data_IF_716185633140
#
_entry.id   IF_716185633140
#
_cell.length_a   1.000
_cell.length_b   1.000
_cell.length_c   1.000
_cell.angle_alpha   90.00
_cell.angle_beta   90.00
_cell.angle_gamma   90.00
#
_symmetry.space_group_name_H-M   'P 1'
#
loop_
_entity.id
_entity.type
_entity.pdbx_description
1 polymer ?
#
# COMPACT_ATOMS: atom_id res chain seq x y z
N UNK A 1 10.82 26.36 -2.55
CA UNK A 1 10.46 24.74 -2.45
C UNK A 1 9.23 24.87 -1.35
N UNK A 2 7.74 23.95 -2.12
CA UNK A 2 6.90 23.57 -0.82
C UNK A 2 6.69 22.28 -0.81
N UNK A 3 6.89 21.78 0.38
CA UNK A 3 7.30 20.74 1.27
C UNK A 3 7.95 20.09 2.56
N UNK A 4 7.45 19.36 3.48
CA UNK A 4 6.97 17.90 2.65
C UNK A 4 5.24 17.85 2.73
N UNK A 5 5.01 17.78 1.67
CA UNK A 5 2.91 18.11 1.65
C UNK A 5 2.64 16.08 1.96
N UNK A 6 1.27 16.64 2.25
CA UNK A 6 0.88 14.93 2.31
C UNK A 6 1.10 14.68 3.72
N UNK A 7 -0.10 13.36 3.92
CA UNK A 7 -0.23 12.57 5.26
C UNK A 7 0.82 11.00 5.26
N UNK A 8 1.88 10.48 5.68
CA UNK A 8 2.16 8.90 5.86
C UNK A 8 0.70 7.99 6.22
N UNK A 9 1.33 7.61 6.07
CA UNK A 9 0.57 6.15 7.24
C UNK A 9 0.97 6.09 8.48
N UNK A 10 -0.04 5.75 8.89
CA UNK A 10 -0.31 5.86 10.25
C UNK A 10 0.73 4.70 10.86
N UNK A 11 1.24 4.84 11.39
CA UNK A 11 2.49 3.23 11.58
C UNK A 11 2.58 2.99 13.36
N UNK A 12 1.71 3.89 13.98
CA UNK A 12 1.25 3.33 15.05
C UNK A 12 0.13 2.50 15.25
N UNK A 13 -0.66 2.37 14.60
CA UNK A 13 -2.08 1.46 14.49
C UNK A 13 -1.16 -0.37 14.17
N UNK A 14 0.08 -0.40 13.75
CA UNK A 14 0.51 -1.66 13.58
C UNK A 14 1.12 -2.14 14.34
N UNK A 15 0.89 -1.56 15.96
CA UNK A 15 2.08 -1.63 17.02
C UNK A 15 1.28 -3.36 17.37
N UNK A 16 1.94 -4.31 18.04
CA UNK A 16 1.24 -5.38 18.70
C UNK A 16 0.59 -6.23 17.49
N UNK A 17 -0.06 -5.54 16.16
CA UNK A 17 -0.24 -6.69 15.26
C UNK A 17 0.56 -7.15 14.08
N UNK A 18 0.17 -8.10 13.49
CA UNK A 18 0.89 -9.41 12.35
C UNK A 18 0.07 -7.94 10.82
N UNK A 19 1.16 -7.44 10.47
CA UNK A 19 1.55 -6.39 9.25
C UNK A 19 1.53 -6.90 7.67
N UNK A 20 0.70 -7.06 6.84
CA UNK A 20 1.10 -6.59 5.36
C UNK A 20 1.17 -5.58 4.78
N UNK A 21 2.71 -5.36 4.59
CA UNK A 21 3.30 -4.46 3.91
C UNK A 21 3.15 -4.45 2.43
N UNK A 22 2.24 -4.09 1.17
CA UNK A 22 2.23 -4.61 0.17
C UNK A 22 2.65 -4.00 -1.02
N UNK A 23 3.49 -3.53 -1.68
CA UNK A 23 4.67 -3.13 -2.63
C UNK A 23 4.04 -3.87 -4.21
N UNK A 24 3.69 -2.65 -5.28
CA UNK A 24 3.66 -2.98 -6.86
C UNK A 24 4.30 -2.30 -7.78
N UNK A 25 5.29 -1.98 -8.82
CA UNK A 25 5.74 -1.41 -9.37
C UNK A 25 6.52 -0.09 -8.24
N UNK A 26 5.75 1.21 -9.00
CA UNK A 26 6.24 2.27 -8.33
C UNK A 26 5.94 2.47 -6.83
N UNK A 27 5.15 1.75 -6.31
CA UNK A 27 4.97 1.86 -4.87
C UNK A 27 5.74 0.63 -3.95
N UNK A 28 6.80 0.27 -4.35
CA UNK A 28 7.98 -0.73 -3.99
C UNK A 28 8.81 -0.12 -2.57
N UNK A 29 9.39 1.12 -3.34
CA UNK A 29 10.19 2.03 -2.64
C UNK A 29 9.40 2.80 -1.31
N UNK A 30 8.65 3.51 -1.77
CA UNK A 30 7.56 3.39 -0.42
C UNK A 30 7.43 2.76 1.01
N UNK A 31 7.20 1.36 0.40
CA UNK A 31 6.09 0.31 1.48
C UNK A 31 8.40 -0.08 1.96
N UNK A 32 9.07 0.27 1.00
CA UNK A 32 10.57 -0.29 2.04
C UNK A 32 10.84 0.83 3.01
N UNK A 33 10.60 2.01 2.89
CA UNK A 33 10.55 3.12 4.13
C UNK A 33 9.84 2.80 5.14
N UNK A 34 8.03 2.47 4.47
CA UNK A 34 7.76 2.13 5.88
C UNK A 34 7.94 1.00 6.59
N UNK A 35 8.54 -0.36 6.02
CA UNK A 35 8.64 -1.30 6.37
C UNK A 35 10.60 -1.20 7.79
N UNK A 36 11.09 -0.12 7.16
CA UNK A 36 11.94 0.60 7.84
C UNK A 36 11.71 0.67 8.96
N UNK A 37 10.47 2.02 9.58
CA UNK A 37 10.14 2.81 10.30
C UNK A 37 8.87 1.94 10.78
N UNK A 38 7.74 1.30 10.40
CA UNK A 38 7.45 0.22 11.23
C UNK A 38 7.63 -0.90 12.06
N UNK A 39 6.85 -0.21 13.33
CA UNK A 39 6.94 -1.52 14.54
C UNK A 39 5.96 -2.28 14.57
N UNK A 40 6.12 -3.68 14.63
CA UNK A 40 4.88 -4.25 14.82
C UNK A 40 5.02 -6.06 15.08
N UNK A 41 4.37 -6.23 15.59
CA UNK A 41 4.43 -7.98 16.10
C UNK A 41 5.02 -8.72 14.58
N UNK A 42 5.06 -9.21 13.58
CA UNK A 42 5.16 -9.73 12.69
C UNK A 42 5.10 -8.69 11.42
N UNK A 43 6.36 -8.48 10.49
CA UNK A 43 6.00 -8.07 8.88
C UNK A 43 6.58 -8.76 8.21
N UNK A 44 5.27 -8.71 7.38
CA UNK A 44 5.40 -9.54 6.15
C UNK A 44 5.09 -8.92 4.84
N UNK A 45 6.38 -8.97 4.38
CA UNK A 45 6.23 -7.90 3.04
C UNK A 45 6.28 -8.40 1.35
N UNK A 46 4.99 -7.82 1.05
CA UNK A 46 4.62 -8.62 0.12
C UNK A 46 5.06 -7.84 -1.46
N UNK A 47 5.60 -8.44 -2.31
CA UNK A 47 6.25 -6.91 -3.39
C UNK A 47 5.77 -8.02 -4.85
N UNK A 48 5.36 -7.02 -5.67
CA UNK A 48 5.25 -8.02 -7.08
C UNK A 48 6.39 -7.04 -8.16
N UNK A 49 6.51 -8.05 -9.08
CA UNK A 49 7.66 -7.76 -10.21
C UNK A 49 6.72 -7.68 -11.46
N UNK A 50 7.39 -7.33 -12.72
CA UNK A 50 6.78 -8.49 -13.53
C UNK A 50 8.18 -9.02 -13.93
N UNK A 51 8.80 -9.15 -13.67
CA UNK A 51 10.16 -10.36 -13.77
C UNK A 51 11.37 -10.47 -12.64
N UNK A 52 11.98 -11.49 -12.96
CA UNK A 52 13.58 -11.66 -12.15
C UNK A 52 14.39 -10.02 -11.77
N UNK A 53 13.68 -9.39 -12.11
CA UNK A 53 14.28 -7.90 -12.05
C UNK A 53 13.65 -7.49 -10.45
N UNK A 54 14.42 -7.86 -9.26
CA UNK A 54 13.57 -7.38 -7.98
C UNK A 54 14.66 -6.70 -7.62
N UNK A 55 14.71 -4.97 -7.59
CA UNK A 55 15.54 -4.20 -6.83
C UNK A 55 14.47 -3.98 -5.60
N UNK A 56 15.65 -3.49 -4.51
CA UNK A 56 15.95 -3.60 -3.01
C UNK A 56 15.15 -5.09 -2.11
N UNK A 57 16.10 -6.38 -2.65
CA UNK A 57 15.15 -7.27 -2.59
C UNK A 57 16.36 -7.03 -1.01
N UNK A 58 17.45 -7.00 -1.39
CA UNK A 58 18.24 -7.17 -0.25
C UNK A 58 17.77 -6.09 1.38
N UNK A 59 17.17 -5.18 1.10
CA UNK A 59 16.80 -4.17 1.59
C UNK A 59 15.55 -4.52 2.26
N UNK A 60 14.60 -5.23 1.41
CA UNK A 60 13.21 -5.73 2.30
C UNK A 60 13.72 -7.19 3.30
N UNK A 61 14.43 -8.17 2.92
CA UNK A 61 14.99 -9.07 3.37
C UNK A 61 16.15 -8.85 4.74
N UNK A 62 16.26 -7.25 4.93
CA UNK A 62 16.98 -7.02 6.16
C UNK A 62 15.56 -6.11 6.87
N UNK A 63 14.36 -5.56 5.88
CA UNK A 63 13.68 -5.38 6.98
C UNK A 63 12.56 -5.83 7.78
N UNK A 64 11.92 -7.24 7.66
CA UNK A 64 10.89 -8.12 7.47
C UNK A 64 10.82 -9.37 6.90
N UNK A 65 10.34 -10.40 6.64
CA UNK A 65 9.88 -11.58 5.81
C UNK A 65 9.04 -11.26 4.89
N UNK A 66 10.10 -11.30 3.64
CA UNK A 66 9.52 -11.00 2.52
C UNK A 66 9.11 -12.06 2.16
N UNK A 67 8.33 -11.91 0.68
CA UNK A 67 7.71 -12.19 -0.18
C UNK A 67 7.16 -12.03 -1.17
N UNK A 68 7.75 -12.78 -2.43
CA UNK A 68 7.95 -11.40 -3.72
C UNK A 68 6.94 -12.59 -4.63
N UNK A 69 6.51 -11.71 -5.10
CA UNK A 69 6.04 -12.56 -6.61
C UNK A 69 5.73 -11.85 -7.90
N UNK A 70 6.34 -12.77 -9.00
CA UNK A 70 6.55 -12.05 -10.65
C UNK A 70 5.38 -12.15 -11.56
N UNK A 71 4.73 -11.77 -12.42
CA UNK A 71 4.16 -11.86 -13.35
C UNK A 71 4.66 -13.17 -14.04
N UNK A 72 5.79 -13.39 -14.75
CA UNK A 72 6.34 -14.39 -15.71
C UNK A 72 6.75 -15.72 -14.65
N UNK A 73 6.80 -15.65 -13.38
CA UNK A 73 6.89 -16.96 -12.42
C UNK A 73 8.71 -16.93 -12.45
N UNK A 74 9.44 -15.95 -13.13
CA UNK A 74 10.83 -16.19 -12.43
C UNK A 74 11.73 -16.20 -11.10
N UNK A 75 10.71 -15.56 -10.31
CA UNK A 75 11.02 -15.29 -8.78
C UNK A 75 9.92 -15.29 -8.45
N UNK A 76 9.90 -16.18 -6.88
CA UNK A 76 9.10 -16.28 -5.85
C UNK A 76 8.02 -17.02 -6.10
N UNK A 77 6.51 -16.45 -6.20
CA UNK A 77 5.28 -16.74 -6.66
C UNK A 77 5.21 -16.40 -8.04
N UNK A 78 4.02 -17.11 -9.07
CA UNK A 78 4.45 -16.67 -10.37
C UNK A 78 2.90 -16.54 -9.85
N UNK A 79 2.67 -14.96 -10.77
CA UNK A 79 1.40 -14.31 -10.61
C UNK A 79 1.36 -12.93 -9.65
N UNK A 80 0.79 -12.21 -9.10
CA UNK A 80 0.75 -11.29 -8.49
C UNK A 80 0.63 -11.13 -6.89
N UNK A 81 0.82 -10.27 -6.21
CA UNK A 81 0.82 -10.40 -4.58
C UNK A 81 -0.34 -10.98 -4.02
N UNK A 82 -1.33 -11.38 -4.68
CA UNK A 82 -3.02 -12.16 -3.78
C UNK A 82 -2.36 -13.25 -3.95
N UNK A 83 -1.56 -13.81 -4.83
CA UNK A 83 -0.96 -14.98 -5.40
C UNK A 83 -0.19 -15.24 -4.12
N UNK A 84 0.91 -14.40 -3.82
CA UNK A 84 1.57 -15.13 -3.08
C UNK A 84 0.97 -15.09 -1.82
N UNK A 85 0.10 -14.34 -1.31
CA UNK A 85 -0.66 -14.43 0.01
C UNK A 85 -1.79 -15.84 0.43
N UNK A 86 -1.72 -16.07 -1.07
CA UNK A 86 -2.66 -17.10 -1.25
C UNK A 86 -2.06 -19.14 -1.05
N UNK A 87 -0.97 -18.59 -1.75
CA UNK A 87 -0.06 -20.09 -2.06
C UNK A 87 0.63 -20.30 -0.67
N UNK A 88 1.19 -18.67 0.09
CA UNK A 88 2.19 -19.06 1.43
C UNK A 88 0.83 -18.79 2.54
N UNK A 89 -0.41 -19.12 2.17
CA UNK A 89 -1.31 -18.99 3.31
C UNK A 89 -1.37 -17.99 4.01
N UNK A 90 -0.68 -16.56 4.41
CA UNK A 90 -0.58 -15.96 4.85
C UNK A 90 -1.73 -14.87 5.39
N UNK A 91 -1.34 -14.40 6.85
CA UNK A 91 -2.79 -13.79 7.54
C UNK A 91 -2.34 -12.68 8.10
N UNK A 92 -2.75 -11.41 8.13
CA UNK A 92 -2.90 -10.18 8.86
C UNK A 92 -3.77 -9.78 9.32
N UNK A 93 -3.25 -8.87 10.21
CA UNK A 93 -4.72 -7.78 11.52
C UNK A 93 -4.82 -6.60 10.61
N UNK A 94 -3.72 -5.83 9.99
CA UNK A 94 -3.76 -4.61 9.09
C UNK A 94 -2.80 -5.04 8.05
N UNK A 95 -3.35 -3.87 6.85
CA UNK A 95 -2.85 -4.01 5.58
C UNK A 95 -2.34 -2.79 5.09
N UNK A 96 -1.04 -2.78 4.63
CA UNK A 96 -0.53 -1.22 3.72
C UNK A 96 -0.35 -1.48 2.53
N UNK A 97 -1.11 -0.57 1.72
CA UNK A 97 -0.50 -1.42 0.40
C UNK A 97 -0.37 0.11 -0.53
N UNK A 98 0.58 0.17 -1.32
CA UNK A 98 1.16 0.94 -2.36
C UNK A 98 1.19 0.39 -4.03
N UNK A 99 0.91 0.42 -4.81
CA UNK A 99 0.98 0.22 -6.29
C UNK A 99 -0.02 0.63 -6.97
N UNK A 100 0.07 -0.12 -7.98
CA UNK A 100 -1.11 0.33 -9.71
C UNK A 100 -2.51 0.00 -9.17
N UNK A 101 -3.66 0.63 -9.44
CA UNK A 101 -4.60 0.73 -8.98
C UNK A 101 -5.82 -0.34 -9.20
N UNK A 102 -5.20 -1.49 -9.84
CA UNK A 102 -5.89 -3.03 -10.04
C UNK A 102 -5.59 -3.76 -9.00
N UNK A 103 -3.79 -3.62 -8.89
CA UNK A 103 -3.70 -4.26 -7.33
C UNK A 103 -4.10 -3.28 -6.22
N UNK A 104 -4.58 -2.61 -5.61
CA UNK A 104 -5.09 -1.60 -5.23
C UNK A 104 -6.43 -2.23 -4.62
N UNK A 105 -7.25 -2.41 -5.91
CA UNK A 105 -9.07 -2.99 -6.09
C UNK A 105 -8.79 -4.13 -4.95
N UNK A 106 -7.79 -5.13 -5.69
CA UNK A 106 -7.55 -6.68 -5.47
C UNK A 106 -7.16 -6.81 -3.75
N UNK A 107 -6.92 -5.93 -3.44
CA UNK A 107 -6.07 -5.97 -1.72
C UNK A 107 -7.52 -5.35 -1.08
N UNK A 108 -7.75 -4.24 -1.70
CA UNK A 108 -9.10 -3.87 -0.67
C UNK A 108 -10.15 -4.85 -1.10
N UNK A 109 -10.64 -5.89 -1.68
CA UNK A 109 -11.83 -6.70 -1.96
C UNK A 109 -11.16 -7.75 -0.83
N UNK A 110 -9.85 -8.10 -0.62
CA UNK A 110 -8.95 -9.04 0.11
C UNK A 110 -9.75 -8.36 1.52
N UNK A 111 -9.21 -7.64 1.66
CA UNK A 111 -9.40 -6.63 3.09
C UNK A 111 -10.92 -6.80 3.45
N UNK A 112 -12.01 -6.47 2.65
CA UNK A 112 -12.78 -6.51 2.89
C UNK A 112 -13.61 -7.41 3.12
N UNK A 113 -13.46 -8.48 2.41
CA UNK A 113 -13.82 -10.25 2.49
C UNK A 113 -13.10 -10.83 4.09
N UNK A 114 -12.11 -10.60 4.73
CA UNK A 114 -11.35 -11.08 5.42
C UNK A 114 -12.07 -10.20 6.97
N UNK A 115 -12.58 -8.84 6.64
CA UNK A 115 -12.91 -8.09 7.92
C UNK A 115 -11.11 -7.36 8.35
N UNK A 116 -9.98 -6.86 7.23
CA UNK A 116 -9.22 -6.57 7.37
C UNK A 116 -8.86 -5.26 7.68
N UNK A 117 -8.51 -4.15 8.58
CA UNK A 117 -8.02 -3.39 8.55
C UNK A 117 -7.16 -2.58 7.42
N UNK A 118 -7.43 -1.81 6.61
CA UNK A 118 -6.74 -1.61 5.13
C UNK A 118 -6.48 0.05 4.81
N UNK A 119 -5.14 0.27 4.60
CA UNK A 119 -4.46 1.35 4.33
C UNK A 119 -3.80 1.48 3.03
N UNK A 120 -4.38 2.02 2.05
CA UNK A 120 -4.16 2.54 0.79
C UNK A 120 -3.83 3.52 0.16
N UNK A 121 -2.06 4.05 -0.41
CA UNK A 121 -2.08 4.72 -1.32
C UNK A 121 -2.09 5.11 -2.27
N UNK A 122 -3.10 6.04 -2.66
CA UNK A 122 -3.99 6.07 -3.72
C UNK A 122 -2.93 6.99 -4.81
N UNK A 123 -2.91 7.00 -6.24
CA UNK A 123 -2.17 7.90 -6.78
C UNK A 123 -3.10 8.23 -8.18
N UNK A 124 -2.69 9.67 -8.54
CA UNK A 124 -3.93 10.73 -9.19
C UNK A 124 -2.44 11.68 -9.69
N UNK A 125 -3.43 12.30 -10.70
CA UNK A 125 -2.46 13.07 -11.74
C UNK A 125 -3.24 14.40 -11.03
N UNK A 126 -2.15 15.05 -10.42
CA UNK A 126 -2.13 16.28 -9.37
C UNK A 126 -1.20 17.54 -10.48
N UNK A 127 -2.26 18.89 -10.75
CA UNK A 127 -1.89 20.04 -10.99
C UNK A 127 -1.43 21.09 -9.95
N UNK A 128 -2.14 21.34 -8.96
CA UNK A 128 -1.45 22.40 -7.71
C UNK A 128 -0.72 21.59 -6.69
N UNK A 129 -1.01 20.58 -6.10
CA UNK A 129 0.08 19.37 -5.18
C UNK A 129 -0.37 20.52 -4.08
N UNK A 130 -1.40 20.87 -3.75
CA UNK A 130 -2.09 21.34 -2.52
C UNK A 130 -3.12 21.54 -1.65
N UNK A 131 -4.12 20.88 -2.82
CA UNK A 131 -5.26 20.19 -2.22
C UNK A 131 -6.33 21.91 -3.01
N UNK A 132 -5.94 22.71 -3.65
CA UNK A 132 -7.03 24.05 -4.24
C UNK A 132 -7.80 23.21 -5.32
N UNK A 133 -6.91 22.83 -6.63
CA UNK A 133 -7.45 22.57 -7.79
C UNK A 133 -8.53 21.66 -7.92
N UNK A 134 -8.73 21.17 -7.14
CA UNK A 134 -9.56 19.19 -7.38
C UNK A 134 -9.31 18.64 -8.52
N UNK A 135 -8.34 18.66 -9.09
CA UNK A 135 -8.16 17.83 -9.97
C UNK A 135 -7.59 15.89 -9.77
N UNK A 136 -7.43 16.16 -8.34
CA UNK A 136 -6.90 14.53 -8.14
C UNK A 136 -7.89 14.30 -7.23
N UNK A 137 -8.91 14.37 -7.48
CA UNK A 137 -10.30 13.91 -6.39
C UNK A 137 -10.63 12.54 -6.58
N UNK A 138 -10.65 11.75 -5.30
CA UNK A 138 -11.63 10.26 -5.74
C UNK A 138 -12.85 10.59 -4.51
N UNK A 139 -13.24 9.14 -4.90
CA UNK A 139 -14.19 8.93 -4.28
C UNK A 139 -14.36 8.14 -2.72
N UNK A 140 -14.70 8.44 -2.12
CA UNK A 140 -14.08 7.42 -0.32
C UNK A 140 -15.32 7.84 0.20
N UNK A 141 -15.35 6.39 1.03
CA UNK A 141 -16.69 6.35 2.22
C UNK A 141 -17.12 7.08 3.05
N UNK A 142 -15.77 8.40 3.26
CA UNK A 142 -15.11 9.14 4.24
C UNK A 142 -16.18 10.31 3.81
N UNK A 143 -16.66 11.11 4.90
CA UNK A 143 -16.58 12.79 4.35
C UNK A 143 -15.84 13.49 4.22
N UNK A 144 -15.75 14.01 3.62
CA UNK A 144 -14.69 15.94 3.41
C UNK A 144 -14.79 16.40 4.47
N UNK A 145 -14.26 16.68 6.06
CA UNK A 145 -15.01 17.82 6.83
C UNK A 145 -14.97 18.98 6.37
N UNK A 146 -14.79 19.41 5.28
CA UNK A 146 -14.75 20.89 4.46
C UNK A 146 -16.13 20.98 3.41
N UNK A 147 -16.50 19.72 3.14
CA UNK A 147 -17.37 20.07 1.80
C UNK A 147 -18.66 19.07 1.98
N UNK A 148 -18.64 18.09 3.14
CA UNK A 148 -19.62 17.32 3.44
C UNK A 148 -20.07 16.11 2.05
N UNK A 149 -18.99 16.22 1.16
CA UNK A 149 -18.85 15.04 0.09
C UNK A 149 -18.07 13.98 0.86
N UNK A 150 -18.22 12.63 -0.36
CA UNK A 150 -17.50 11.67 -0.13
C UNK A 150 -16.06 11.71 -1.18
N UNK A 151 -15.90 12.64 -0.80
CA UNK A 151 -14.52 12.98 -1.69
C UNK A 151 -13.04 13.20 -1.10
N UNK A 152 -11.66 13.13 -1.28
CA UNK A 152 -10.72 13.16 -1.06
C UNK A 152 -9.93 13.36 -2.10
N UNK A 153 -8.69 14.55 -1.31
CA UNK A 153 -7.83 15.27 -2.94
C UNK A 153 -6.53 14.21 -2.26
N UNK A 154 -6.13 13.37 -3.88
CA UNK A 154 -4.96 12.85 -3.11
C UNK A 154 -3.68 13.16 -2.75
N UNK A 155 -3.44 14.68 -3.46
CA UNK A 155 -1.98 15.54 -2.91
C UNK A 155 -2.18 15.97 -1.69
N UNK A 156 -3.56 15.93 -1.46
CA UNK A 156 -3.60 16.58 0.38
C UNK A 156 -3.78 15.23 1.14
N UNK A 157 -4.89 14.69 1.52
CA UNK A 157 -5.01 13.60 1.77
C UNK A 157 -4.44 12.20 1.46
N UNK A 158 -3.92 12.47 0.84
CA UNK A 158 -3.32 10.72 -0.01
C UNK A 158 -3.34 9.17 0.57
N UNK A 159 -3.61 8.85 1.63
CA UNK A 159 -4.60 8.12 2.42
C UNK A 159 -6.16 7.73 2.07
N UNK A 160 -6.21 6.58 2.05
CA UNK A 160 -8.02 6.18 2.01
C UNK A 160 -7.54 5.08 2.96
N UNK A 161 -8.55 5.15 3.94
CA UNK A 161 -8.88 3.73 4.81
C UNK A 161 -10.09 3.23 3.97
N UNK A 162 -10.13 1.56 3.84
CA UNK A 162 -10.49 1.20 2.90
C UNK A 162 -11.68 -0.19 3.77
#
# INVERSE_FOLDING_TARGET
MIGPLGNGFSVEKAEGKRAFLMGGGIGVPPILELAKQMQCEKKQIVVGYRNAQTFLREEFEAAGELYISTEDGSVGTKGNVMDAIREQKLKADIIYACGPTPMLRAIKQYAEENGIECYISLEERMACGIGACLACVCKSKEKDAHSNVNNKRICKDRRAHV
#
